data_IF_403200215901
#
_entry.id   IF_403200215901
#
_cell.length_a   1.000
_cell.length_b   1.000
_cell.length_c   1.000
_cell.angle_alpha   90.00
_cell.angle_beta   90.00
_cell.angle_gamma   90.00
#
_symmetry.space_group_name_H-M   'P 1'
#
loop_
_entity.id
_entity.type
_entity.pdbx_description
1 polymer ?
2 non-polymer ?
3 non-polymer ?
4 water ?
#
# COMPACT_ATOMS: atom_id res chain seq x y z
N UNK A 1 -18.48 10.30 10.98
CA UNK A 1 -18.52 8.93 11.59
C UNK A 1 -19.96 8.45 11.75
N UNK A 2 -20.30 7.39 11.02
CA UNK A 2 -21.65 6.83 11.09
C UNK A 2 -21.70 5.70 12.11
N UNK A 3 -22.35 5.97 13.24
CA UNK A 3 -22.49 4.97 14.29
C UNK A 3 -23.24 3.79 13.70
N UNK A 4 -24.04 4.08 12.67
CA UNK A 4 -24.82 3.06 11.98
C UNK A 4 -23.86 2.14 11.24
N UNK A 5 -22.89 2.75 10.56
CA UNK A 5 -21.91 1.99 9.78
C UNK A 5 -21.10 1.06 10.68
N UNK A 6 -20.70 1.55 11.86
CA UNK A 6 -19.92 0.76 12.79
C UNK A 6 -20.71 -0.44 13.30
N UNK A 7 -21.91 -0.19 13.78
CA UNK A 7 -22.80 -1.24 14.27
C UNK A 7 -22.91 -2.30 13.19
N UNK A 8 -23.18 -1.83 11.97
CA UNK A 8 -23.34 -2.67 10.81
C UNK A 8 -22.12 -3.58 10.59
N UNK A 9 -20.95 -2.97 10.52
CA UNK A 9 -19.70 -3.68 10.31
C UNK A 9 -19.33 -4.64 11.44
N UNK A 10 -19.47 -4.17 12.67
CA UNK A 10 -19.11 -4.98 13.83
C UNK A 10 -19.99 -6.22 14.00
N UNK A 11 -21.24 -6.13 13.55
CA UNK A 11 -22.18 -7.24 13.67
C UNK A 11 -22.15 -8.21 12.49
N UNK A 12 -21.61 -7.78 11.37
CA UNK A 12 -21.56 -8.61 10.17
C UNK A 12 -20.66 -9.82 10.30
N UNK A 13 -20.98 -10.87 9.55
CA UNK A 13 -20.17 -12.09 9.53
C UNK A 13 -19.03 -11.75 8.57
N UNK A 14 -17.85 -12.31 8.80
CA UNK A 14 -16.70 -12.03 7.95
C UNK A 14 -16.36 -13.25 7.12
N UNK A 15 -16.67 -13.22 5.81
CA UNK A 15 -16.35 -14.38 4.98
C UNK A 15 -14.86 -14.68 4.91
N UNK A 16 -14.54 -15.92 4.53
CA UNK A 16 -13.17 -16.37 4.45
C UNK A 16 -12.35 -15.57 3.45
N UNK A 17 -11.03 -15.68 3.55
CA UNK A 17 -10.12 -15.00 2.63
C UNK A 17 -10.38 -15.54 1.23
N UNK A 18 -10.56 -16.85 1.11
CA UNK A 18 -10.83 -17.46 -0.19
C UNK A 18 -12.14 -16.93 -0.80
N UNK A 19 -13.19 -16.84 0.00
CA UNK A 19 -14.46 -16.33 -0.49
C UNK A 19 -14.33 -14.87 -0.95
N UNK A 20 -13.53 -14.09 -0.22
CA UNK A 20 -13.34 -12.69 -0.56
C UNK A 20 -12.34 -12.46 -1.68
N UNK A 21 -11.61 -13.49 -2.08
CA UNK A 21 -10.63 -13.43 -3.16
C UNK A 21 -9.43 -12.56 -2.83
N UNK A 22 -9.21 -12.22 -1.56
CA UNK A 22 -8.09 -11.37 -1.23
C UNK A 22 -6.72 -12.05 -1.30
N UNK A 23 -6.70 -13.36 -1.51
CA UNK A 23 -5.42 -14.05 -1.62
C UNK A 23 -4.91 -13.97 -3.05
N UNK A 24 -5.74 -13.45 -3.95
CA UNK A 24 -5.36 -13.35 -5.36
C UNK A 24 -4.63 -12.08 -5.73
N UNK A 25 -3.47 -12.21 -6.36
CA UNK A 25 -2.70 -11.05 -6.81
C UNK A 25 -3.49 -10.21 -7.81
N UNK A 26 -4.41 -10.86 -8.54
CA UNK A 26 -5.22 -10.18 -9.56
C UNK A 26 -6.49 -9.52 -9.03
N UNK A 27 -6.64 -9.49 -7.70
CA UNK A 27 -7.78 -8.91 -7.02
C UNK A 27 -8.18 -7.52 -7.49
N UNK A 28 -9.49 -7.27 -7.58
CA UNK A 28 -9.99 -5.95 -7.94
C UNK A 28 -11.12 -5.64 -6.97
N UNK A 29 -11.37 -4.36 -6.72
CA UNK A 29 -12.41 -3.94 -5.77
C UNK A 29 -13.54 -3.15 -6.43
N UNK A 30 -13.56 -3.07 -7.75
CA UNK A 30 -14.61 -2.26 -8.40
C UNK A 30 -16.04 -2.69 -8.07
N UNK A 31 -16.25 -3.98 -7.87
CA UNK A 31 -17.57 -4.52 -7.55
C UNK A 31 -17.93 -4.49 -6.05
N UNK A 32 -16.97 -4.05 -5.23
CA UNK A 32 -17.19 -4.03 -3.78
C UNK A 32 -17.71 -2.71 -3.21
N UNK A 33 -18.57 -2.82 -2.20
CA UNK A 33 -19.08 -1.63 -1.52
C UNK A 33 -18.02 -1.25 -0.46
N UNK A 34 -18.18 -0.11 0.18
CA UNK A 34 -17.23 0.27 1.22
C UNK A 34 -17.28 -0.74 2.36
N UNK A 35 -18.48 -1.21 2.69
CA UNK A 35 -18.64 -2.18 3.77
C UNK A 35 -17.89 -3.44 3.42
N UNK A 36 -18.00 -3.88 2.16
CA UNK A 36 -17.30 -5.07 1.76
C UNK A 36 -15.79 -4.88 1.89
N UNK A 37 -15.26 -3.70 1.56
CA UNK A 37 -13.81 -3.50 1.70
C UNK A 37 -13.40 -3.53 3.18
N UNK A 38 -14.27 -3.05 4.05
CA UNK A 38 -13.95 -3.07 5.49
C UNK A 38 -13.93 -4.51 6.00
N UNK A 39 -14.86 -5.34 5.51
CA UNK A 39 -14.89 -6.74 5.92
C UNK A 39 -13.64 -7.47 5.43
N UNK A 40 -13.18 -7.15 4.20
CA UNK A 40 -11.98 -7.76 3.65
C UNK A 40 -10.78 -7.42 4.52
N UNK A 41 -10.76 -6.17 4.98
CA UNK A 41 -9.66 -5.68 5.81
C UNK A 41 -9.66 -6.42 7.14
N UNK A 42 -10.84 -6.66 7.72
CA UNK A 42 -10.90 -7.41 8.98
C UNK A 42 -10.29 -8.79 8.75
N UNK A 43 -10.65 -9.42 7.63
CA UNK A 43 -10.14 -10.74 7.29
C UNK A 43 -8.62 -10.72 7.12
N UNK A 44 -8.09 -9.61 6.61
CA UNK A 44 -6.65 -9.53 6.44
C UNK A 44 -5.95 -9.61 7.79
N UNK A 45 -6.42 -8.82 8.74
CA UNK A 45 -5.84 -8.82 10.10
C UNK A 45 -5.99 -10.18 10.77
N UNK A 46 -7.16 -10.77 10.59
CA UNK A 46 -7.48 -12.08 11.18
C UNK A 46 -6.63 -13.21 10.64
N UNK A 47 -6.56 -13.35 9.32
CA UNK A 47 -5.77 -14.43 8.73
C UNK A 47 -4.27 -14.32 8.87
N UNK A 48 -3.79 -13.12 9.22
CA UNK A 48 -2.36 -12.96 9.44
C UNK A 48 -2.11 -13.17 10.93
N UNK A 49 -3.15 -13.62 11.63
CA UNK A 49 -3.09 -13.92 13.07
C UNK A 49 -2.79 -12.70 13.95
N UNK A 50 -3.02 -11.49 13.42
CA UNK A 50 -2.75 -10.26 14.18
C UNK A 50 -3.80 -10.03 15.27
N UNK A 51 -5.04 -10.41 15.01
CA UNK A 51 -6.09 -10.25 16.01
C UNK A 51 -5.79 -11.13 17.23
N UNK A 52 -5.35 -12.36 16.98
CA UNK A 52 -5.02 -13.31 18.04
C UNK A 52 -3.75 -12.90 18.79
N UNK A 53 -2.65 -12.75 18.07
CA UNK A 53 -1.36 -12.39 18.68
C UNK A 53 -1.34 -11.11 19.49
N UNK A 54 -2.14 -10.13 19.13
CA UNK A 54 -2.10 -8.87 19.84
C UNK A 54 -3.42 -8.51 20.51
N UNK A 55 -4.22 -9.54 20.75
CA UNK A 55 -5.52 -9.40 21.40
C UNK A 55 -6.27 -8.14 21.03
N UNK A 56 -6.59 -8.00 19.75
CA UNK A 56 -7.34 -6.84 19.30
C UNK A 56 -8.82 -7.09 19.59
N UNK A 57 -9.50 -6.12 20.17
CA UNK A 57 -10.92 -6.27 20.44
C UNK A 57 -11.63 -5.99 19.11
N UNK A 58 -12.68 -6.77 18.82
CA UNK A 58 -13.40 -6.61 17.56
C UNK A 58 -13.90 -5.20 17.26
N UNK A 59 -14.64 -4.61 18.20
CA UNK A 59 -15.18 -3.28 17.97
C UNK A 59 -14.10 -2.23 17.74
N UNK A 60 -12.94 -2.41 18.39
CA UNK A 60 -11.85 -1.48 18.23
C UNK A 60 -11.22 -1.58 16.84
N UNK A 61 -11.00 -2.80 16.37
CA UNK A 61 -10.45 -2.99 15.03
C UNK A 61 -11.46 -2.42 14.02
N UNK A 62 -12.75 -2.69 14.24
CA UNK A 62 -13.77 -2.17 13.33
C UNK A 62 -13.75 -0.66 13.30
N UNK A 63 -13.70 -0.03 14.47
CA UNK A 63 -13.69 1.42 14.55
C UNK A 63 -12.45 2.00 13.85
N UNK A 64 -11.29 1.38 14.07
CA UNK A 64 -10.04 1.84 13.47
C UNK A 64 -10.12 1.76 11.93
N UNK A 65 -10.63 0.65 11.41
CA UNK A 65 -10.73 0.50 9.96
C UNK A 65 -11.60 1.63 9.41
N UNK A 66 -12.73 1.87 10.04
CA UNK A 66 -13.62 2.94 9.58
C UNK A 66 -12.98 4.33 9.71
N UNK A 67 -12.15 4.56 10.72
CA UNK A 67 -11.50 5.86 10.87
C UNK A 67 -10.49 6.07 9.73
N UNK A 68 -9.72 5.02 9.43
CA UNK A 68 -8.76 5.10 8.35
C UNK A 68 -9.48 5.44 7.05
N UNK A 69 -10.48 4.63 6.71
CA UNK A 69 -11.28 4.85 5.47
C UNK A 69 -11.80 6.29 5.42
N UNK A 70 -12.30 6.78 6.54
CA UNK A 70 -12.85 8.13 6.57
C UNK A 70 -11.82 9.23 6.35
N UNK A 71 -10.57 8.98 6.70
CA UNK A 71 -9.56 10.01 6.54
C UNK A 71 -8.85 10.03 5.21
N UNK A 72 -9.46 9.37 4.23
CA UNK A 72 -8.96 9.43 2.87
C UNK A 72 -10.01 10.33 2.22
N UNK A 73 -9.63 11.05 1.17
CA UNK A 73 -10.57 11.95 0.50
C UNK A 73 -11.23 11.29 -0.71
N UNK A 74 -12.54 11.15 -0.67
CA UNK A 74 -13.28 10.52 -1.76
C UNK A 74 -13.28 11.31 -3.06
N UNK A 75 -13.04 12.62 -2.98
CA UNK A 75 -13.00 13.47 -4.18
C UNK A 75 -11.64 13.43 -4.89
N UNK A 76 -10.69 12.68 -4.34
CA UNK A 76 -9.37 12.53 -4.96
C UNK A 76 -9.55 11.27 -5.80
N UNK A 77 -9.38 11.41 -7.12
CA UNK A 77 -9.59 10.30 -8.07
C UNK A 77 -8.87 8.99 -7.81
N UNK A 78 -7.57 9.06 -7.60
CA UNK A 78 -6.82 7.84 -7.37
C UNK A 78 -6.35 7.63 -5.93
N UNK A 79 -5.72 8.65 -5.34
CA UNK A 79 -5.20 8.50 -3.98
C UNK A 79 -6.27 8.62 -2.92
N UNK A 80 -7.08 7.57 -2.79
CA UNK A 80 -8.19 7.55 -1.84
C UNK A 80 -8.18 6.19 -1.12
N UNK A 81 -9.24 5.91 -0.35
CA UNK A 81 -9.33 4.67 0.40
C UNK A 81 -9.12 3.42 -0.45
N UNK A 82 -9.73 3.37 -1.63
CA UNK A 82 -9.57 2.19 -2.48
C UNK A 82 -8.10 1.92 -2.83
N UNK A 83 -7.31 2.97 -3.03
CA UNK A 83 -5.88 2.75 -3.32
C UNK A 83 -5.20 2.10 -2.10
N UNK A 84 -5.43 2.67 -0.92
CA UNK A 84 -4.85 2.15 0.31
C UNK A 84 -5.32 0.72 0.56
N UNK A 85 -6.62 0.50 0.36
CA UNK A 85 -7.18 -0.83 0.54
C UNK A 85 -6.50 -1.82 -0.40
N UNK A 86 -6.30 -1.42 -1.66
CA UNK A 86 -5.67 -2.30 -2.61
C UNK A 86 -4.20 -2.51 -2.26
N UNK A 87 -3.56 -1.48 -1.72
CA UNK A 87 -2.16 -1.64 -1.34
C UNK A 87 -2.06 -2.69 -0.23
N UNK A 88 -2.99 -2.62 0.74
CA UNK A 88 -3.04 -3.58 1.85
C UNK A 88 -3.32 -5.00 1.33
N UNK A 89 -4.25 -5.11 0.39
CA UNK A 89 -4.59 -6.42 -0.19
C UNK A 89 -3.38 -7.03 -0.90
N UNK A 90 -2.59 -6.23 -1.62
CA UNK A 90 -1.39 -6.76 -2.30
C UNK A 90 -0.40 -7.24 -1.22
N UNK A 91 -0.29 -6.48 -0.13
CA UNK A 91 0.59 -6.86 0.97
C UNK A 91 0.14 -8.23 1.50
N UNK A 92 -1.16 -8.39 1.70
CA UNK A 92 -1.72 -9.65 2.19
C UNK A 92 -1.39 -10.80 1.23
N UNK A 93 -1.62 -10.57 -0.07
CA UNK A 93 -1.34 -11.62 -1.04
C UNK A 93 0.15 -11.95 -1.10
N UNK A 94 0.99 -10.94 -1.00
CA UNK A 94 2.44 -11.15 -1.05
C UNK A 94 2.90 -11.98 0.15
N UNK A 95 2.30 -11.74 1.32
CA UNK A 95 2.66 -12.47 2.52
C UNK A 95 2.15 -13.91 2.50
N UNK A 96 0.94 -14.11 1.97
CA UNK A 96 0.32 -15.43 1.89
C UNK A 96 0.72 -16.19 0.64
N UNK A 97 0.06 -15.88 -0.47
CA UNK A 97 0.36 -16.54 -1.74
C UNK A 97 1.83 -16.34 -2.09
N UNK A 98 2.36 -15.17 -1.78
CA UNK A 98 3.75 -14.88 -2.07
C UNK A 98 4.71 -15.53 -1.08
N UNK A 99 4.16 -16.09 -0.01
CA UNK A 99 4.95 -16.77 1.03
C UNK A 99 6.04 -15.94 1.69
N UNK A 100 5.79 -14.65 1.88
CA UNK A 100 6.76 -13.78 2.51
C UNK A 100 6.53 -13.75 4.03
N UNK A 101 5.33 -14.12 4.46
CA UNK A 101 4.96 -14.12 5.87
C UNK A 101 5.94 -14.86 6.78
N UNK A 102 6.34 -16.08 6.40
CA UNK A 102 7.24 -16.85 7.23
C UNK A 102 8.65 -16.27 7.27
N UNK A 103 8.90 -15.24 6.46
CA UNK A 103 10.22 -14.60 6.44
C UNK A 103 10.29 -13.39 7.37
N UNK A 104 9.15 -13.02 7.98
CA UNK A 104 9.12 -11.84 8.85
C UNK A 104 8.61 -12.13 10.25
N UNK A 105 8.85 -11.20 11.18
CA UNK A 105 8.40 -11.35 12.56
C UNK A 105 6.95 -10.89 12.62
N UNK A 106 6.27 -11.24 13.71
CA UNK A 106 4.87 -10.85 13.86
C UNK A 106 4.72 -9.32 13.89
N UNK A 107 5.68 -8.63 14.51
CA UNK A 107 5.59 -7.16 14.58
C UNK A 107 5.80 -6.52 13.21
N UNK A 108 6.66 -7.11 12.39
CA UNK A 108 6.90 -6.55 11.06
C UNK A 108 5.66 -6.72 10.19
N UNK A 109 4.97 -7.85 10.36
CA UNK A 109 3.75 -8.12 9.60
C UNK A 109 2.67 -7.14 10.03
N UNK A 110 2.52 -6.99 11.33
CA UNK A 110 1.55 -6.07 11.90
C UNK A 110 1.77 -4.64 11.38
N UNK A 111 3.04 -4.20 11.40
CA UNK A 111 3.39 -2.85 10.96
C UNK A 111 3.17 -2.67 9.45
N UNK A 112 3.58 -3.66 8.67
CA UNK A 112 3.42 -3.59 7.21
C UNK A 112 1.94 -3.50 6.80
N UNK A 113 1.06 -4.22 7.48
CA UNK A 113 -0.35 -4.15 7.10
C UNK A 113 -0.92 -2.81 7.49
N UNK A 114 -0.57 -2.32 8.68
CA UNK A 114 -1.06 -1.02 9.10
C UNK A 114 -0.53 0.08 8.20
N UNK A 115 0.74 -0.01 7.84
CA UNK A 115 1.39 0.97 6.99
C UNK A 115 0.74 0.98 5.60
N UNK A 116 0.49 -0.20 5.05
CA UNK A 116 -0.14 -0.28 3.72
C UNK A 116 -1.50 0.42 3.72
N UNK A 117 -2.29 0.19 4.78
CA UNK A 117 -3.59 0.80 4.89
C UNK A 117 -3.56 2.30 5.14
N UNK A 118 -2.51 2.75 5.85
CA UNK A 118 -2.40 4.15 6.22
C UNK A 118 -1.44 5.01 5.40
N UNK A 119 -0.69 4.42 4.49
CA UNK A 119 0.36 5.18 3.80
C UNK A 119 0.05 6.45 3.00
N UNK A 120 -1.19 6.65 2.56
CA UNK A 120 -1.53 7.87 1.82
C UNK A 120 -2.61 8.68 2.53
N UNK A 121 -2.78 8.46 3.84
CA UNK A 121 -3.82 9.18 4.58
C UNK A 121 -3.86 10.68 4.33
N UNK A 122 -5.08 11.19 4.07
CA UNK A 122 -5.31 12.61 3.85
C UNK A 122 -4.65 13.18 2.58
N UNK A 123 -4.34 12.31 1.62
CA UNK A 123 -3.73 12.73 0.38
C UNK A 123 -4.71 13.67 -0.32
N UNK A 124 -4.19 14.74 -0.92
CA UNK A 124 -5.05 15.70 -1.61
C UNK A 124 -4.93 15.68 -3.13
N UNK A 125 -4.25 14.67 -3.66
CA UNK A 125 -4.09 14.57 -5.10
C UNK A 125 -2.73 15.06 -5.57
N UNK A 126 -2.14 14.36 -6.54
CA UNK A 126 -0.81 14.73 -7.05
C UNK A 126 -0.72 16.13 -7.64
N UNK A 127 -1.84 16.63 -8.15
CA UNK A 127 -1.83 17.96 -8.76
C UNK A 127 -2.01 19.06 -7.71
N UNK A 128 -2.05 18.68 -6.44
CA UNK A 128 -2.20 19.65 -5.36
C UNK A 128 -0.95 19.70 -4.50
N UNK A 129 -0.24 20.81 -4.58
CA UNK A 129 0.99 21.00 -3.82
C UNK A 129 0.76 20.83 -2.32
N UNK A 130 1.60 20.02 -1.69
CA UNK A 130 1.49 19.82 -0.28
C UNK A 130 2.30 20.95 0.35
N UNK A 131 1.64 21.77 1.15
CA UNK A 131 2.30 22.89 1.78
C UNK A 131 2.58 22.65 3.27
N UNK A 132 3.84 22.79 3.64
CA UNK A 132 4.24 22.60 5.03
C UNK A 132 4.14 23.96 5.71
N UNK A 133 2.98 24.27 6.25
CA UNK A 133 2.76 25.55 6.90
C UNK A 133 3.61 25.78 8.13
N UNK A 134 4.19 24.72 8.69
CA UNK A 134 5.03 24.85 9.88
C UNK A 134 6.49 25.19 9.59
N UNK A 135 6.80 25.40 8.31
CA UNK A 135 8.16 25.78 7.92
C UNK A 135 8.08 27.04 7.05
N UNK A 136 9.15 27.82 7.05
CA UNK A 136 9.20 29.08 6.29
C UNK A 136 8.86 28.92 4.81
N UNK A 137 8.08 29.87 4.25
CA UNK A 137 7.72 29.77 2.83
C UNK A 137 8.91 29.67 1.86
N UNK A 138 10.06 30.21 2.26
CA UNK A 138 11.25 30.16 1.41
C UNK A 138 12.15 28.96 1.76
N UNK A 139 11.80 28.23 2.81
CA UNK A 139 12.59 27.08 3.22
C UNK A 139 11.73 25.84 3.33
N UNK A 140 10.99 25.55 2.27
CA UNK A 140 10.11 24.40 2.24
C UNK A 140 10.58 23.36 1.25
N UNK A 141 11.89 23.15 1.18
CA UNK A 141 12.44 22.17 0.27
C UNK A 141 13.21 21.11 1.04
N UNK A 142 12.60 20.65 2.14
CA UNK A 142 13.20 19.59 2.94
C UNK A 142 13.27 18.38 2.04
N UNK A 143 12.17 18.17 1.30
CA UNK A 143 12.03 17.04 0.39
C UNK A 143 12.32 15.75 1.12
N UNK A 144 12.49 15.86 2.44
CA UNK A 144 12.75 14.72 3.29
C UNK A 144 11.41 14.02 3.48
N UNK A 145 10.86 13.51 2.38
CA UNK A 145 9.59 12.80 2.42
C UNK A 145 8.57 13.57 3.26
N UNK A 146 8.39 14.85 2.94
CA UNK A 146 7.49 15.69 3.69
C UNK A 146 6.04 15.23 3.69
N UNK A 147 5.50 14.85 2.53
CA UNK A 147 4.11 14.41 2.53
C UNK A 147 3.95 13.09 3.27
N UNK A 148 4.95 12.21 3.15
CA UNK A 148 4.89 10.93 3.84
C UNK A 148 4.96 11.11 5.35
N UNK A 149 5.70 12.12 5.81
CA UNK A 149 5.72 12.36 7.25
C UNK A 149 4.32 12.73 7.67
N UNK A 150 3.61 13.45 6.80
CA UNK A 150 2.24 13.86 7.11
C UNK A 150 1.31 12.65 7.17
N UNK A 151 1.49 11.70 6.26
CA UNK A 151 0.65 10.50 6.24
C UNK A 151 0.90 9.71 7.52
N UNK A 152 2.15 9.60 7.92
CA UNK A 152 2.45 8.87 9.16
C UNK A 152 1.82 9.57 10.37
N UNK A 153 1.90 10.89 10.38
CA UNK A 153 1.34 11.66 11.48
C UNK A 153 -0.16 11.37 11.60
N UNK A 154 -0.85 11.31 10.46
CA UNK A 154 -2.27 11.01 10.40
C UNK A 154 -2.51 9.60 10.94
N UNK A 155 -1.65 8.66 10.57
CA UNK A 155 -1.77 7.28 11.01
C UNK A 155 -1.68 7.19 12.55
N UNK A 156 -0.63 7.81 13.09
CA UNK A 156 -0.44 7.80 14.54
C UNK A 156 -1.62 8.44 15.26
N UNK A 157 -2.16 9.54 14.72
CA UNK A 157 -3.30 10.18 15.36
C UNK A 157 -4.48 9.23 15.47
N UNK A 158 -4.75 8.47 14.40
CA UNK A 158 -5.85 7.52 14.43
C UNK A 158 -5.54 6.37 15.39
N UNK A 159 -4.31 5.87 15.37
CA UNK A 159 -3.93 4.78 16.27
C UNK A 159 -4.09 5.18 17.73
N UNK A 160 -4.02 6.48 18.02
CA UNK A 160 -4.13 6.99 19.38
C UNK A 160 -5.50 7.56 19.75
N UNK A 161 -6.40 7.62 18.79
CA UNK A 161 -7.73 8.18 19.06
C UNK A 161 -8.56 7.26 19.96
N UNK A 162 -9.40 7.84 20.82
CA UNK A 162 -10.21 7.00 21.70
C UNK A 162 -11.03 5.96 20.94
N UNK A 163 -11.02 4.73 21.46
CA UNK A 163 -11.75 3.62 20.85
C UNK A 163 -11.20 3.07 19.55
N UNK A 164 -10.00 3.50 19.16
CA UNK A 164 -9.38 3.06 17.91
C UNK A 164 -8.00 2.44 18.10
N UNK A 165 -7.59 2.29 19.36
CA UNK A 165 -6.27 1.77 19.69
C UNK A 165 -6.04 0.27 19.50
N UNK A 166 -5.83 -0.14 18.24
CA UNK A 166 -5.60 -1.54 17.92
C UNK A 166 -4.26 -2.06 18.41
N UNK A 167 -3.37 -1.17 18.85
CA UNK A 167 -2.07 -1.63 19.34
C UNK A 167 -2.01 -1.60 20.88
N UNK A 168 -3.15 -1.36 21.52
CA UNK A 168 -3.22 -1.30 22.98
C UNK A 168 -2.66 -2.58 23.62
N UNK A 169 -2.86 -3.72 22.97
CA UNK A 169 -2.39 -4.98 23.51
C UNK A 169 -0.90 -5.28 23.45
N UNK A 170 -0.13 -4.44 22.78
CA UNK A 170 1.31 -4.66 22.70
C UNK A 170 2.00 -4.12 23.96
N UNK A 171 3.15 -4.68 24.30
CA UNK A 171 3.90 -4.20 25.46
C UNK A 171 4.54 -2.89 24.97
N UNK A 172 5.06 -2.09 25.88
CA UNK A 172 5.66 -0.83 25.45
C UNK A 172 6.80 -1.04 24.46
N UNK A 173 7.62 -2.06 24.67
CA UNK A 173 8.74 -2.30 23.75
C UNK A 173 8.24 -2.70 22.35
N UNK A 174 7.25 -3.59 22.30
CA UNK A 174 6.67 -4.01 21.04
C UNK A 174 6.06 -2.80 20.33
N UNK A 175 5.38 -1.95 21.11
CA UNK A 175 4.74 -0.76 20.58
C UNK A 175 5.74 0.17 19.92
N UNK A 176 6.86 0.45 20.62
CA UNK A 176 7.88 1.31 20.05
C UNK A 176 8.49 0.71 18.80
N UNK A 177 8.76 -0.59 18.82
CA UNK A 177 9.33 -1.23 17.66
C UNK A 177 8.35 -1.14 16.50
N UNK A 178 7.08 -1.44 16.76
CA UNK A 178 6.06 -1.41 15.71
C UNK A 178 5.90 -0.02 15.12
N UNK A 179 5.82 1.01 15.97
CA UNK A 179 5.70 2.36 15.44
C UNK A 179 6.87 2.70 14.54
N UNK A 180 8.07 2.28 14.94
CA UNK A 180 9.26 2.56 14.14
C UNK A 180 9.20 1.91 12.76
N UNK A 181 8.72 0.67 12.72
CA UNK A 181 8.62 -0.04 11.44
C UNK A 181 7.53 0.61 10.58
N UNK A 182 6.41 0.99 11.21
CA UNK A 182 5.32 1.64 10.46
C UNK A 182 5.84 2.95 9.85
N UNK A 183 6.54 3.72 10.67
CA UNK A 183 7.06 4.99 10.19
C UNK A 183 8.01 4.82 9.02
N UNK A 184 8.91 3.84 9.10
CA UNK A 184 9.85 3.64 8.01
C UNK A 184 9.14 3.08 6.78
N UNK A 185 8.08 2.31 7.03
CA UNK A 185 7.29 1.71 5.96
C UNK A 185 6.57 2.81 5.18
N UNK A 186 5.94 3.74 5.90
CA UNK A 186 5.23 4.83 5.25
C UNK A 186 6.23 5.76 4.53
N UNK A 187 7.35 6.08 5.16
CA UNK A 187 8.32 6.94 4.47
C UNK A 187 8.86 6.26 3.21
N UNK A 188 8.95 4.93 3.22
CA UNK A 188 9.44 4.18 2.07
C UNK A 188 8.56 4.40 0.85
N UNK A 189 7.30 4.82 1.07
CA UNK A 189 6.41 5.07 -0.08
C UNK A 189 6.75 6.33 -0.87
N UNK A 190 7.74 7.09 -0.41
CA UNK A 190 8.22 8.28 -1.14
C UNK A 190 9.09 7.65 -2.24
N UNK A 191 8.69 7.79 -3.51
CA UNK A 191 9.45 7.17 -4.58
C UNK A 191 10.91 7.62 -4.61
N UNK A 192 11.18 8.84 -4.14
CA UNK A 192 12.55 9.36 -4.09
C UNK A 192 13.43 8.40 -3.29
N UNK A 193 12.91 7.92 -2.15
CA UNK A 193 13.65 6.98 -1.31
C UNK A 193 13.82 5.63 -1.99
N UNK A 194 12.82 5.23 -2.76
CA UNK A 194 12.88 3.98 -3.48
C UNK A 194 14.05 4.03 -4.48
N UNK A 195 14.11 5.12 -5.24
CA UNK A 195 15.16 5.30 -6.23
C UNK A 195 16.54 5.36 -5.57
N UNK A 196 16.60 6.03 -4.41
CA UNK A 196 17.86 6.15 -3.68
C UNK A 196 18.41 4.82 -3.16
N UNK A 197 17.52 3.91 -2.75
CA UNK A 197 17.98 2.63 -2.22
C UNK A 197 17.95 1.45 -3.19
N UNK A 198 17.34 1.66 -4.36
CA UNK A 198 17.24 0.60 -5.38
C UNK A 198 18.55 -0.12 -5.60
N UNK A 199 19.61 0.67 -5.80
CA UNK A 199 20.94 0.15 -6.06
C UNK A 199 21.39 -1.01 -5.19
N UNK A 200 21.48 -0.79 -3.88
CA UNK A 200 21.90 -1.84 -2.96
C UNK A 200 21.14 -3.12 -3.24
N UNK A 201 19.83 -3.02 -3.07
CA UNK A 201 18.90 -4.13 -3.26
C UNK A 201 19.21 -4.94 -4.52
N UNK A 202 19.28 -4.25 -5.65
CA UNK A 202 19.56 -4.92 -6.92
C UNK A 202 20.96 -5.56 -6.94
N UNK A 203 21.94 -4.83 -6.42
CA UNK A 203 23.30 -5.35 -6.37
C UNK A 203 23.39 -6.57 -5.47
N UNK A 204 22.93 -6.42 -4.23
CA UNK A 204 22.94 -7.51 -3.26
C UNK A 204 22.37 -8.79 -3.85
N UNK A 205 21.26 -8.65 -4.58
CA UNK A 205 20.62 -9.79 -5.21
C UNK A 205 21.48 -10.35 -6.35
N UNK A 206 21.99 -9.46 -7.18
CA UNK A 206 22.82 -9.83 -8.33
C UNK A 206 23.99 -10.74 -7.95
N UNK A 207 24.45 -10.63 -6.70
CA UNK A 207 25.58 -11.42 -6.24
C UNK A 207 25.18 -12.45 -5.19
N UNK A 208 23.91 -12.85 -5.17
CA UNK A 208 23.42 -13.82 -4.21
C UNK A 208 23.93 -13.52 -2.80
N UNK A 209 23.99 -12.23 -2.46
CA UNK A 209 24.46 -11.82 -1.15
C UNK A 209 23.31 -11.28 -0.30
N UNK A 210 22.10 -11.35 -0.84
CA UNK A 210 20.93 -10.86 -0.11
C UNK A 210 20.62 -11.76 1.08
N UNK A 211 20.87 -11.24 2.28
CA UNK A 211 20.65 -11.98 3.52
C UNK A 211 19.53 -11.32 4.32
N UNK A 212 18.37 -11.94 4.33
CA UNK A 212 17.23 -11.40 5.06
C UNK A 212 17.46 -11.42 6.58
N UNK A 213 18.49 -12.13 7.02
CA UNK A 213 18.81 -12.22 8.44
C UNK A 213 19.52 -10.96 8.92
N UNK A 214 20.12 -10.22 7.98
CA UNK A 214 20.82 -8.98 8.31
C UNK A 214 19.78 -7.89 8.57
N UNK A 215 19.78 -7.33 9.80
CA UNK A 215 18.81 -6.28 10.11
C UNK A 215 18.74 -5.16 9.09
N UNK A 216 19.90 -4.67 8.66
CA UNK A 216 19.92 -3.59 7.67
C UNK A 216 19.25 -4.03 6.37
N UNK A 217 19.57 -5.24 5.91
CA UNK A 217 18.99 -5.77 4.68
C UNK A 217 17.49 -6.03 4.80
N UNK A 218 17.04 -6.45 5.98
CA UNK A 218 15.62 -6.72 6.16
C UNK A 218 14.82 -5.43 6.07
N UNK A 219 15.37 -4.38 6.69
CA UNK A 219 14.71 -3.07 6.68
C UNK A 219 14.63 -2.61 5.23
N UNK A 220 15.70 -2.90 4.48
CA UNK A 220 15.76 -2.52 3.07
C UNK A 220 14.66 -3.27 2.31
N UNK A 221 14.50 -4.57 2.63
CA UNK A 221 13.48 -5.37 1.97
C UNK A 221 12.07 -4.88 2.29
N UNK A 222 11.85 -4.44 3.51
CA UNK A 222 10.53 -3.97 3.90
C UNK A 222 10.19 -2.72 3.11
N UNK A 223 11.19 -1.89 2.86
CA UNK A 223 10.99 -0.67 2.09
C UNK A 223 10.65 -1.00 0.64
N UNK A 224 11.36 -1.99 0.08
CA UNK A 224 11.12 -2.41 -1.31
C UNK A 224 9.74 -3.05 -1.45
N UNK A 225 9.31 -3.80 -0.44
CA UNK A 225 8.01 -4.47 -0.43
C UNK A 225 6.87 -3.45 -0.40
N UNK A 226 7.02 -2.40 0.41
CA UNK A 226 6.02 -1.35 0.48
C UNK A 226 5.89 -0.72 -0.91
N UNK A 227 7.02 -0.45 -1.55
CA UNK A 227 6.95 0.15 -2.88
C UNK A 227 6.25 -0.80 -3.86
N UNK A 228 6.63 -2.08 -3.82
CA UNK A 228 6.01 -3.08 -4.71
C UNK A 228 4.48 -3.10 -4.52
N UNK A 229 4.00 -3.03 -3.29
CA UNK A 229 2.55 -3.01 -3.05
C UNK A 229 1.89 -1.68 -3.46
N UNK A 230 2.56 -0.56 -3.17
CA UNK A 230 2.04 0.76 -3.50
C UNK A 230 1.85 0.90 -5.01
N UNK A 231 2.74 0.28 -5.78
CA UNK A 231 2.69 0.39 -7.25
C UNK A 231 1.97 -0.78 -7.94
N UNK A 232 1.46 -1.73 -7.17
CA UNK A 232 0.86 -2.94 -7.75
C UNK A 232 -0.31 -2.80 -8.72
N UNK A 233 -0.90 -1.62 -8.85
CA UNK A 233 -1.98 -1.46 -9.83
C UNK A 233 -1.41 -1.76 -11.25
N UNK A 234 -0.10 -1.56 -11.40
CA UNK A 234 0.60 -1.77 -12.68
C UNK A 234 0.74 -3.26 -13.07
N UNK A 235 0.43 -4.17 -12.15
CA UNK A 235 0.54 -5.61 -12.39
C UNK A 235 -0.84 -6.27 -12.61
N UNK A 236 -1.91 -5.49 -12.49
CA UNK A 236 -3.27 -6.04 -12.60
C UNK A 236 -3.68 -6.49 -14.01
N UNK A 237 -4.69 -7.39 -14.10
CA UNK A 237 -5.12 -7.83 -15.43
C UNK A 237 -5.43 -6.59 -16.26
N UNK A 238 -5.17 -6.66 -17.57
CA UNK A 238 -5.37 -5.57 -18.50
C UNK A 238 -6.62 -4.66 -18.32
N UNK A 239 -7.82 -5.24 -18.24
CA UNK A 239 -8.98 -4.36 -18.07
C UNK A 239 -8.94 -3.52 -16.78
N UNK A 240 -8.40 -4.11 -15.72
CA UNK A 240 -8.29 -3.40 -14.44
C UNK A 240 -7.20 -2.32 -14.51
N UNK A 241 -6.01 -2.67 -15.01
CA UNK A 241 -4.94 -1.69 -15.14
C UNK A 241 -5.35 -0.49 -16.02
N UNK A 242 -6.12 -0.72 -17.07
CA UNK A 242 -6.55 0.40 -17.91
C UNK A 242 -7.38 1.37 -17.09
N UNK A 243 -8.25 0.82 -16.25
CA UNK A 243 -9.12 1.62 -15.39
C UNK A 243 -8.28 2.39 -14.36
N UNK A 244 -7.31 1.70 -13.76
CA UNK A 244 -6.48 2.34 -12.75
C UNK A 244 -5.62 3.46 -13.35
N UNK A 245 -5.10 3.23 -14.56
CA UNK A 245 -4.30 4.24 -15.27
C UNK A 245 -5.19 5.46 -15.56
N UNK A 246 -6.46 5.18 -15.88
CA UNK A 246 -7.47 6.20 -16.16
C UNK A 246 -7.64 7.11 -14.92
N UNK A 247 -7.77 6.49 -13.74
CA UNK A 247 -7.94 7.23 -12.48
C UNK A 247 -6.76 8.16 -12.18
N UNK A 248 -5.57 7.63 -12.32
CA UNK A 248 -4.34 8.39 -12.08
C UNK A 248 -4.30 9.58 -13.02
N UNK A 249 -4.55 9.33 -14.31
CA UNK A 249 -4.55 10.40 -15.32
C UNK A 249 -5.54 11.50 -14.94
N UNK A 250 -6.74 11.11 -14.52
CA UNK A 250 -7.78 12.05 -14.10
C UNK A 250 -7.32 12.93 -12.93
N UNK A 251 -6.68 12.31 -11.94
CA UNK A 251 -6.20 13.05 -10.78
C UNK A 251 -5.10 14.02 -11.21
N UNK A 252 -4.28 13.59 -12.17
CA UNK A 252 -3.17 14.38 -12.67
C UNK A 252 -3.56 15.56 -13.55
N UNK A 253 -4.46 15.31 -14.51
CA UNK A 253 -4.90 16.33 -15.45
C UNK A 253 -6.19 17.04 -15.03
N UNK A 254 -7.30 16.33 -15.15
CA UNK A 254 -8.62 16.85 -14.81
C UNK A 254 -8.72 17.29 -13.36
N UNK A 255 -7.58 17.44 -12.70
CA UNK A 255 -7.55 17.83 -11.30
C UNK A 255 -8.50 16.94 -10.53
N UNK A 256 -8.41 15.63 -10.81
CA UNK A 256 -9.24 14.67 -10.13
C UNK A 256 -8.75 14.60 -8.68
N UNK A 257 -7.98 15.61 -8.30
CA UNK A 257 -7.43 15.73 -6.95
C UNK A 257 -8.53 16.10 -5.99
N UNK A 258 -9.09 17.30 -6.16
CA UNK A 258 -10.13 17.79 -5.27
C UNK A 258 -11.33 18.30 -6.05
N UNK A 274 -5.08 13.85 -26.08
CA UNK A 274 -3.98 14.17 -25.13
C UNK A 274 -3.95 13.22 -23.94
N UNK A 275 -5.13 12.88 -23.42
CA UNK A 275 -5.19 11.99 -22.26
C UNK A 275 -4.97 10.52 -22.56
N UNK A 276 -6.03 9.78 -22.89
CA UNK A 276 -5.86 8.35 -23.17
C UNK A 276 -4.78 8.17 -24.23
N UNK A 277 -4.64 9.17 -25.10
CA UNK A 277 -3.66 9.12 -26.17
C UNK A 277 -2.24 9.12 -25.63
N UNK A 278 -2.02 9.81 -24.52
CA UNK A 278 -0.70 9.86 -23.93
C UNK A 278 -0.50 8.85 -22.81
N UNK A 279 -1.57 8.21 -22.38
CA UNK A 279 -1.46 7.24 -21.30
C UNK A 279 -0.61 6.02 -21.66
N UNK A 280 -0.80 5.44 -22.86
CA UNK A 280 0.05 4.27 -23.14
C UNK A 280 1.56 4.55 -23.05
N UNK A 281 2.02 5.64 -23.65
CA UNK A 281 3.44 5.98 -23.60
C UNK A 281 3.91 6.18 -22.17
N UNK A 282 3.08 6.84 -21.38
CA UNK A 282 3.39 7.11 -19.98
C UNK A 282 3.50 5.85 -19.14
N UNK A 283 2.60 4.91 -19.34
CA UNK A 283 2.64 3.67 -18.55
C UNK A 283 3.85 2.84 -18.95
N UNK A 284 4.16 2.82 -20.24
CA UNK A 284 5.33 2.07 -20.69
C UNK A 284 6.57 2.68 -20.02
N UNK A 285 6.67 4.01 -20.05
CA UNK A 285 7.80 4.68 -19.45
C UNK A 285 7.99 4.36 -17.99
N UNK A 286 6.89 4.39 -17.25
CA UNK A 286 6.88 4.12 -15.80
C UNK A 286 7.26 2.67 -15.54
N UNK A 287 6.75 1.75 -16.35
CA UNK A 287 7.09 0.34 -16.20
C UNK A 287 8.58 0.14 -16.41
N UNK A 288 9.15 0.75 -17.44
CA UNK A 288 10.58 0.59 -17.71
C UNK A 288 11.49 1.29 -16.71
N UNK A 289 11.11 2.50 -16.32
CA UNK A 289 11.94 3.28 -15.41
C UNK A 289 11.87 2.87 -13.95
N UNK A 290 10.70 2.39 -13.52
CA UNK A 290 10.53 2.05 -12.12
C UNK A 290 10.05 0.64 -11.75
N UNK A 291 8.94 0.22 -12.35
CA UNK A 291 8.33 -1.06 -11.99
C UNK A 291 8.93 -2.43 -12.32
N UNK A 292 9.26 -2.66 -13.59
CA UNK A 292 9.78 -3.97 -14.00
C UNK A 292 10.92 -4.52 -13.14
N UNK A 293 11.98 -3.74 -12.95
CA UNK A 293 13.11 -4.17 -12.14
C UNK A 293 12.72 -4.51 -10.71
N UNK A 294 11.79 -3.74 -10.13
CA UNK A 294 11.35 -4.01 -8.75
C UNK A 294 10.68 -5.37 -8.62
N UNK A 295 9.73 -5.66 -9.51
CA UNK A 295 9.07 -6.95 -9.44
C UNK A 295 9.97 -8.11 -9.81
N UNK A 296 11.02 -7.82 -10.59
CA UNK A 296 11.97 -8.86 -10.97
C UNK A 296 12.77 -9.24 -9.71
N UNK A 297 13.18 -8.21 -8.98
CA UNK A 297 13.95 -8.38 -7.76
C UNK A 297 13.13 -9.08 -6.69
N UNK A 298 11.84 -8.75 -6.62
CA UNK A 298 10.96 -9.36 -5.63
C UNK A 298 10.78 -10.84 -5.94
N UNK A 299 10.64 -11.17 -7.22
CA UNK A 299 10.48 -12.56 -7.63
C UNK A 299 11.70 -13.37 -7.26
N UNK A 300 12.87 -12.74 -7.30
CA UNK A 300 14.09 -13.45 -6.94
C UNK A 300 14.08 -13.75 -5.45
N UNK A 301 13.58 -12.80 -4.67
CA UNK A 301 13.49 -12.98 -3.22
C UNK A 301 12.49 -14.10 -2.93
N UNK A 302 11.35 -14.06 -3.62
CA UNK A 302 10.32 -15.07 -3.45
C UNK A 302 9.70 -15.38 -4.80
N UNK A 303 10.03 -16.55 -5.35
CA UNK A 303 9.51 -16.94 -6.65
C UNK A 303 8.00 -16.95 -6.72
N UNK A 304 7.34 -17.18 -5.59
CA UNK A 304 5.89 -17.20 -5.57
C UNK A 304 5.26 -15.82 -5.82
N UNK A 305 6.09 -14.80 -5.90
CA UNK A 305 5.62 -13.44 -6.17
C UNK A 305 5.65 -13.18 -7.69
N UNK A 306 6.03 -14.20 -8.45
CA UNK A 306 6.11 -14.13 -9.90
C UNK A 306 4.90 -13.52 -10.61
N UNK A 307 3.68 -13.83 -10.14
CA UNK A 307 2.54 -13.24 -10.82
C UNK A 307 2.51 -11.72 -10.89
N UNK A 308 3.19 -11.05 -9.96
CA UNK A 308 3.21 -9.59 -9.98
C UNK A 308 4.08 -9.16 -11.17
N UNK A 309 5.19 -9.87 -11.36
CA UNK A 309 6.10 -9.58 -12.46
C UNK A 309 5.42 -9.92 -13.79
N UNK A 310 4.81 -11.10 -13.86
CA UNK A 310 4.14 -11.53 -15.08
C UNK A 310 3.13 -10.47 -15.47
N UNK A 311 2.33 -10.03 -14.50
CA UNK A 311 1.31 -9.01 -14.74
C UNK A 311 1.87 -7.70 -15.24
N UNK A 312 3.01 -7.30 -14.68
CA UNK A 312 3.65 -6.07 -15.09
C UNK A 312 4.15 -6.16 -16.55
N UNK A 313 4.75 -7.30 -16.90
CA UNK A 313 5.27 -7.52 -18.26
C UNK A 313 4.13 -7.56 -19.29
N UNK A 314 3.02 -8.20 -18.92
CA UNK A 314 1.88 -8.30 -19.82
C UNK A 314 1.28 -6.91 -20.08
N UNK A 315 1.26 -6.07 -19.05
CA UNK A 315 0.75 -4.72 -19.23
C UNK A 315 1.66 -3.85 -20.09
N UNK A 316 2.98 -4.05 -19.99
CA UNK A 316 3.88 -3.24 -20.79
C UNK A 316 3.64 -3.49 -22.28
N UNK A 317 3.42 -4.75 -22.62
CA UNK A 317 3.20 -5.14 -24.01
C UNK A 317 1.86 -4.62 -24.53
N UNK A 318 0.84 -4.64 -23.70
CA UNK A 318 -0.46 -4.15 -24.09
C UNK A 318 -0.41 -2.64 -24.32
N UNK A 319 0.22 -1.92 -23.39
CA UNK A 319 0.34 -0.48 -23.50
C UNK A 319 1.23 -0.08 -24.68
N UNK A 320 2.30 -0.84 -24.90
CA UNK A 320 3.23 -0.54 -25.98
C UNK A 320 2.51 -0.71 -27.32
N UNK A 321 1.68 -1.74 -27.41
CA UNK A 321 0.93 -1.97 -28.63
C UNK A 321 0.05 -0.75 -28.89
N UNK A 322 -0.71 -0.32 -27.89
CA UNK A 322 -1.56 0.85 -28.04
C UNK A 322 -0.73 2.09 -28.37
N UNK A 323 0.49 2.14 -27.83
CA UNK A 323 1.37 3.28 -28.07
C UNK A 323 1.74 3.35 -29.55
N UNK A 324 1.88 2.18 -30.16
CA UNK A 324 2.20 2.08 -31.58
C UNK A 324 0.92 2.36 -32.35
N UNK A 325 -0.15 2.63 -31.59
CA UNK A 325 -1.46 2.92 -32.15
C UNK A 325 -1.99 1.78 -32.99
N UNK A 326 -3.04 1.13 -32.49
CA UNK A 326 -3.66 0.00 -33.19
C UNK A 326 -4.78 0.44 -34.12
X LIG B 1 0.25 5.15 -2.44
X LIG C 1 2.03 8.17 -1.26
#
# INVERSE_FOLDING_TARGET
>A
EETRELQSLAAAVVPSAQTLKITDFSFSDFELSDLETALCTIRMFTDLNLVQNFQMKHEVLCRWILSVKKNYRKNVAYHNWRHAFNTAQCMFAALKAGKIQNKLTDLEILALLIAALSHDLDHRGVNNSYIQRSEHPLAQLYCHSIMEHHHFDQCLMILNSPGNQILSGLSIEEYKTTLKIIKQAILATDLALYIKRRGEFFELIRKNQFNLEDPHQKELFLAMLMTACDLSAITKPWPIQQRIAELVATEFFDQGDRERKELNIEPTDLMNREKKNKIPSMQVGFIDAICLQLYEALTHVSEDCFPLLDGCRKNRQKWQALAEQQ
>B hetero
1 ZN ZN
>C hetero
1 MG MG
#
